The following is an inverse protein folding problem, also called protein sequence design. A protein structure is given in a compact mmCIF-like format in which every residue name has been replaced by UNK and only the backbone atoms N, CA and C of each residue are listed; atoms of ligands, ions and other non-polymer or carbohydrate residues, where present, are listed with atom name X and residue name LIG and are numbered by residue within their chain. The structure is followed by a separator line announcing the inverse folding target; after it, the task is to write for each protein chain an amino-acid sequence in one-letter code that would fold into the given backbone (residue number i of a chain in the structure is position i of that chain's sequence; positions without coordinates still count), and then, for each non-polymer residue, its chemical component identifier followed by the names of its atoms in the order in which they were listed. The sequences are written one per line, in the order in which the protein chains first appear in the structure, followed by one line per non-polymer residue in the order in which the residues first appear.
data_IF_093981628754
#
_entry.id   IF_093981628754
#
_cell.length_a   1.000
_cell.length_b   1.000
_cell.length_c   1.000
_cell.angle_alpha   90.00
_cell.angle_beta   90.00
_cell.angle_gamma   90.00
#
_symmetry.space_group_name_H-M   'P 1'
#
loop_
_entity.id
_entity.type
_entity.pdbx_description
1 polymer ?
#
# COMPACT_ATOMS: atom_id res chain seq x y z
N UNK A 1 -30.90 -0.10 4.78
CA UNK A 1 -31.66 -1.19 4.38
C UNK A 1 -29.90 -1.99 5.52
N UNK A 2 -30.42 -2.14 6.81
CA UNK A 2 -29.61 -3.00 7.88
C UNK A 2 -29.25 -4.38 7.50
N UNK A 3 -27.99 -4.57 7.37
CA UNK A 3 -27.77 -5.86 6.55
C UNK A 3 -27.63 -7.04 8.04
N UNK A 4 -28.00 -8.49 8.24
CA UNK A 4 -27.74 -9.33 9.17
C UNK A 4 -26.52 -9.04 10.19
N UNK A 5 -26.73 -9.26 10.94
CA UNK A 5 -25.20 -8.90 11.79
C UNK A 5 -24.50 -9.87 12.51
N UNK A 6 -24.10 -10.78 11.39
CA UNK A 6 -23.47 -11.81 11.84
C UNK A 6 -21.88 -11.53 11.70
N UNK A 7 -21.12 -11.58 12.72
CA UNK A 7 -19.58 -10.87 12.70
C UNK A 7 -19.12 -11.22 11.90
N UNK A 8 -18.63 -10.54 10.96
CA UNK A 8 -17.17 -11.28 9.88
C UNK A 8 -16.47 -11.51 10.63
N UNK A 9 -15.78 -12.47 10.23
CA UNK A 9 -14.39 -13.00 10.51
C UNK A 9 -13.43 -12.64 10.01
N UNK A 10 -12.33 -11.94 10.79
CA UNK A 10 -10.79 -11.73 9.78
C UNK A 10 -10.10 -12.83 9.54
N UNK A 11 -9.90 -12.73 7.63
CA UNK A 11 -9.85 -13.86 6.75
C UNK A 11 -8.69 -13.76 6.32
N UNK A 12 -7.52 -14.63 6.43
CA UNK A 12 -6.17 -14.18 5.47
C UNK A 12 -6.08 -15.34 4.43
N UNK A 13 -5.91 -15.15 3.40
CA UNK A 13 -5.44 -15.10 2.27
C UNK A 13 -4.35 -15.03 1.58
N UNK A 14 -3.53 -16.39 1.17
CA UNK A 14 -2.09 -16.41 0.86
C UNK A 14 -2.72 -16.32 -0.85
N UNK A 15 -1.47 -15.39 -1.84
CA UNK A 15 -1.26 -15.60 -2.84
C UNK A 15 0.42 -16.01 -3.74
N UNK A 16 0.11 -16.42 -4.59
CA UNK A 16 1.19 -16.61 -5.25
C UNK A 16 1.87 -15.74 -6.37
N UNK A 17 0.90 -14.53 -6.22
CA UNK A 17 1.49 -13.22 -7.22
C UNK A 17 1.38 -11.82 -6.66
N UNK A 18 2.24 -10.88 -6.73
CA UNK A 18 2.19 -9.57 -6.62
C UNK A 18 0.95 -8.82 -6.81
N UNK A 19 0.08 -9.59 -7.60
CA UNK A 19 -0.72 -8.40 -7.85
C UNK A 19 -2.03 -8.99 -7.40
N UNK A 20 -2.35 -9.87 -6.12
CA UNK A 20 -2.82 -10.53 -5.55
C UNK A 20 -4.50 -10.94 -6.65
N UNK A 21 -3.77 -11.76 -7.87
CA UNK A 21 -4.61 -12.67 -8.63
C UNK A 21 -4.98 -13.52 -8.68
N UNK A 22 -3.87 -14.37 -8.06
CA UNK A 22 -4.17 -15.66 -8.02
C UNK A 22 -3.48 -16.50 -6.83
N UNK A 23 -4.75 -17.07 -5.97
CA UNK A 23 -4.29 -17.82 -5.40
C UNK A 23 -3.06 -19.05 -4.85
N UNK A 24 -2.40 -19.10 -3.59
CA UNK A 24 -1.17 -20.04 -3.38
C UNK A 24 -2.16 -21.08 -3.47
N UNK A 25 -1.45 -22.15 -4.23
CA UNK A 25 -2.17 -23.69 -3.90
C UNK A 25 -1.87 -24.30 -2.60
N UNK A 26 -1.10 -23.77 -1.44
CA UNK A 26 -0.98 -23.92 -0.27
C UNK A 26 -2.76 -24.29 0.43
N UNK A 27 -2.71 -25.10 1.13
CA UNK A 27 -4.14 -25.37 2.04
C UNK A 27 -3.44 -25.63 3.87
N UNK A 28 -4.51 -24.65 4.78
CA UNK A 28 -5.55 -24.33 4.11
C UNK A 28 -5.68 -23.11 3.54
N UNK A 29 -6.56 -22.71 2.62
CA UNK A 29 -6.55 -20.90 2.04
C UNK A 29 -7.67 -21.07 1.10
N UNK A 30 -8.40 -19.69 2.04
CA UNK A 30 -8.31 -18.91 3.00
C UNK A 30 -8.01 -19.91 4.78
N UNK A 31 -7.54 -18.92 5.54
CA UNK A 31 -7.64 -18.85 6.65
C UNK A 31 -8.79 -18.04 7.51
N UNK A 32 -9.80 -18.67 8.23
CA UNK A 32 -10.61 -17.51 8.92
C UNK A 32 -10.11 -17.60 10.03
N UNK A 33 -9.83 -16.67 11.09
CA UNK A 33 -9.65 -16.69 12.53
C UNK A 33 -11.19 -17.08 13.51
N UNK A 34 -10.44 -17.81 14.69
CA UNK A 34 -11.74 -18.23 15.18
C UNK A 34 -12.08 -17.50 16.37
N UNK A 35 -11.34 -16.33 16.87
CA UNK A 35 -11.55 -14.84 17.48
C UNK A 35 -10.85 -14.45 17.00
N UNK A 36 -11.89 -13.10 16.53
CA UNK A 36 -11.49 -11.55 15.99
C UNK A 36 -10.84 -11.59 17.03
N UNK A 37 -9.39 -10.90 16.48
CA UNK A 37 -8.46 -9.50 17.24
C UNK A 37 -9.53 -8.77 17.81
N UNK A 38 -9.23 -7.96 18.83
CA UNK A 38 -9.53 -6.91 19.69
C UNK A 38 -9.29 -5.87 19.29
N UNK A 39 -7.84 -5.75 18.91
CA UNK A 39 -7.27 -4.59 18.10
C UNK A 39 -6.50 -4.81 16.91
N UNK A 40 -6.12 -4.11 16.19
CA UNK A 40 -4.89 -4.00 15.13
C UNK A 40 -4.28 -2.42 15.15
N UNK A 41 -3.29 -2.71 15.07
CA UNK A 41 -2.47 -1.06 14.94
C UNK A 41 -2.13 -1.25 13.12
N UNK A 42 -2.07 0.08 12.71
CA UNK A 42 -1.19 0.47 11.23
C UNK A 42 -0.54 1.22 11.33
N UNK A 43 0.53 1.67 10.63
CA UNK A 43 1.74 2.26 10.98
C UNK A 43 1.85 2.64 9.41
N UNK A 44 2.28 4.00 9.52
CA UNK A 44 2.56 4.64 7.78
C UNK A 44 3.57 5.50 8.29
N UNK A 45 4.87 5.31 7.06
CA UNK A 45 6.09 5.75 7.57
C UNK A 45 7.01 6.71 6.09
N UNK A 46 6.86 7.38 6.23
CA UNK A 46 7.77 8.94 4.91
C UNK A 46 9.43 8.77 5.42
N UNK A 47 10.25 8.50 4.54
CA UNK A 47 11.43 9.05 5.07
C UNK A 47 11.96 10.20 4.45
N UNK A 48 12.35 11.16 4.66
CA UNK A 48 13.01 12.87 4.45
C UNK A 48 14.53 12.49 4.45
N UNK A 49 15.43 13.38 3.50
CA UNK A 49 16.65 13.53 3.66
C UNK A 49 17.08 15.08 3.85
N UNK A 50 17.58 15.35 5.26
CA UNK A 50 18.09 16.45 5.36
C UNK A 50 19.29 16.91 5.27
N UNK A 51 19.25 18.17 3.83
CA UNK A 51 20.01 18.12 2.95
C UNK A 51 20.83 19.83 4.48
N UNK A 52 21.76 20.19 4.67
CA UNK A 52 22.52 20.95 5.28
C UNK A 52 23.67 21.83 3.56
N UNK A 53 23.15 22.93 3.49
CA UNK A 53 23.89 23.53 2.47
C UNK A 53 25.33 24.58 3.37
N UNK A 54 26.23 24.30 2.74
CA UNK A 54 27.08 24.88 3.33
C UNK A 54 27.05 26.52 3.49
N UNK A 55 27.19 27.02 4.74
CA UNK A 55 27.27 28.31 5.09
C UNK A 55 25.58 28.98 4.85
N UNK A 56 24.49 28.51 4.88
CA UNK A 56 23.13 28.73 4.69
C UNK A 56 22.42 28.42 6.20
N UNK A 57 22.04 28.90 7.01
CA UNK A 57 20.88 28.19 7.97
C UNK A 57 20.19 27.55 7.68
N UNK A 58 19.36 27.76 6.75
CA UNK A 58 18.00 26.84 6.08
C UNK A 58 18.57 25.32 5.62
N UNK A 59 17.53 24.43 6.58
CA UNK A 59 17.48 23.34 6.90
C UNK A 59 16.37 22.51 5.50
N UNK A 60 16.71 22.39 4.57
CA UNK A 60 16.26 21.81 3.50
C UNK A 60 15.87 20.26 3.68
N UNK A 61 14.23 20.40 3.92
CA UNK A 61 13.84 18.91 4.14
C UNK A 61 13.36 18.00 2.59
N UNK A 62 14.05 17.06 2.28
CA UNK A 62 13.86 16.59 0.91
C UNK A 62 12.85 15.48 1.03
N UNK A 63 12.34 14.92 0.63
CA UNK A 63 11.32 13.76 0.18
C UNK A 63 12.28 13.06 -0.01
N UNK A 64 12.16 11.71 0.65
CA UNK A 64 13.44 10.70 -0.05
C UNK A 64 12.77 9.75 -0.86
N UNK A 65 11.95 8.72 0.14
CA UNK A 65 11.19 7.39 0.08
C UNK A 65 9.58 6.90 0.87
N UNK A 66 8.56 6.41 0.72
CA UNK A 66 7.42 5.79 1.06
C UNK A 66 8.22 4.69 1.96
N UNK A 67 7.98 4.79 3.06
CA UNK A 67 8.50 3.53 3.72
C UNK A 67 7.35 2.13 3.48
N UNK A 68 6.37 2.55 3.27
CA UNK A 68 5.43 1.48 3.07
C UNK A 68 4.21 1.68 4.62
N UNK A 69 3.24 0.77 4.68
CA UNK A 69 2.19 0.34 5.62
C UNK A 69 2.71 -0.79 6.16
N UNK A 70 2.50 -0.86 7.83
CA UNK A 70 2.42 -2.06 8.52
C UNK A 70 1.38 -1.96 9.26
N UNK A 71 0.63 -3.55 9.33
CA UNK A 71 -0.23 -3.42 10.08
C UNK A 71 0.31 -4.79 10.92
N UNK A 72 0.16 -4.50 12.28
CA UNK A 72 0.05 -5.35 13.19
C UNK A 72 -0.94 -5.73 14.17
N UNK A 73 -1.05 -7.09 14.17
CA UNK A 73 -2.21 -7.72 14.77
C UNK A 73 -2.01 -9.27 15.88
N UNK A 74 -2.83 -9.37 16.74
CA UNK A 74 -3.05 -10.45 17.63
C UNK A 74 -4.01 -11.51 17.31
N UNK A 75 -3.52 -12.90 17.24
CA UNK A 75 -4.47 -13.84 16.90
C UNK A 75 -4.26 -14.91 18.19
N UNK A 76 -5.38 -15.55 17.97
CA UNK A 76 -5.69 -16.24 19.87
C UNK A 76 -6.64 -17.23 18.65
N UNK A 77 -5.49 -18.46 18.95
CA UNK A 77 -5.52 -19.80 18.82
C UNK A 77 -5.90 -20.74 19.97
N UNK A 78 -6.97 -21.49 19.95
CA UNK A 78 -7.75 -22.11 21.23
C UNK A 78 -8.23 -23.49 20.45
N UNK A 79 -7.96 -24.79 21.76
CA UNK A 79 -7.79 -26.00 21.57
C UNK A 79 -8.69 -26.62 22.85
N UNK A 80 -9.61 -25.94 23.02
CA UNK A 80 -9.92 -26.17 24.31
C UNK A 80 -11.49 -26.30 24.21
N UNK A 81 -11.82 -26.49 23.07
CA UNK A 81 -13.26 -26.51 22.33
C UNK A 81 -14.41 -25.57 23.53
N UNK A 82 -13.95 -24.29 24.13
CA UNK A 82 -14.69 -23.39 24.27
C UNK A 82 -15.12 -22.50 23.76
N UNK A 83 -14.75 -22.40 22.20
CA UNK A 83 -14.61 -21.26 21.20
C UNK A 83 -15.92 -21.87 20.07
N UNK A 84 -17.43 -21.44 19.97
CA UNK A 84 -18.18 -21.65 19.02
C UNK A 84 -17.58 -21.48 17.32
N UNK A 85 -17.85 -23.20 16.78
CA UNK A 85 -17.41 -23.00 15.59
C UNK A 85 -16.03 -23.09 15.25
N UNK A 86 -15.41 -23.47 16.76
CA UNK A 86 -13.72 -23.50 16.28
C UNK A 86 -13.55 -24.47 15.62
N UNK A 87 -12.03 -24.59 14.92
CA UNK A 87 -11.66 -25.84 14.36
C UNK A 87 -11.34 -27.21 15.38
N UNK A 88 -12.16 -28.17 14.72
CA UNK A 88 -11.50 -29.32 15.93
C UNK A 88 -9.84 -29.98 15.43
N UNK A 89 -9.47 -28.97 15.51
CA UNK A 89 -7.71 -29.23 15.03
C UNK A 89 -7.41 -28.57 16.78
N UNK A 90 -5.85 -29.03 17.13
CA UNK A 90 -5.36 -29.00 17.86
C UNK A 90 -4.76 -27.46 17.87
N UNK A 91 -4.30 -26.53 18.92
CA UNK A 91 -3.14 -25.36 18.66
C UNK A 91 -2.24 -25.95 17.65
N UNK A 92 -1.65 -26.72 17.67
CA UNK A 92 0.08 -27.15 16.92
C UNK A 92 -0.38 -27.06 15.59
N UNK A 93 -1.42 -28.11 15.21
CA UNK A 93 -2.23 -27.92 14.14
C UNK A 93 -2.50 -26.57 13.41
N UNK A 94 -3.51 -26.11 13.94
CA UNK A 94 -3.81 -24.61 13.47
C UNK A 94 -2.74 -23.99 13.62
N UNK A 95 -2.04 -23.50 14.19
CA UNK A 95 -0.41 -23.31 14.29
C UNK A 95 0.32 -23.45 13.18
N UNK A 96 0.50 -24.71 12.52
CA UNK A 96 0.93 -25.10 11.33
C UNK A 96 0.51 -24.97 10.13
N UNK A 97 -1.08 -25.00 10.36
CA UNK A 97 -1.65 -24.29 9.27
C UNK A 97 -1.34 -22.85 8.43
N UNK A 98 -1.40 -21.76 10.06
CA UNK A 98 -0.72 -20.55 9.65
C UNK A 98 0.26 -20.29 9.11
N UNK A 99 1.45 -21.24 9.65
CA UNK A 99 3.02 -21.18 9.55
C UNK A 99 2.48 -21.54 8.06
N UNK A 100 2.13 -22.52 7.31
CA UNK A 100 2.47 -23.08 6.02
C UNK A 100 1.77 -22.27 4.88
N UNK A 101 0.83 -21.11 5.25
CA UNK A 101 0.23 -19.87 5.01
C UNK A 101 0.95 -18.74 4.66
N UNK A 102 1.36 -18.20 5.85
CA UNK A 102 2.06 -16.72 6.05
C UNK A 102 3.80 -17.02 6.12
N UNK A 103 4.48 -17.80 6.06
CA UNK A 103 5.64 -18.03 6.77
C UNK A 103 6.52 -19.37 5.77
N UNK A 104 6.11 -20.09 5.72
CA UNK A 104 6.52 -21.21 4.88
C UNK A 104 6.97 -20.50 3.56
N UNK A 105 8.12 -21.84 3.38
CA UNK A 105 8.64 -20.62 1.41
C UNK A 105 7.32 -21.89 0.71
N UNK A 106 7.11 -21.33 -0.34
CA UNK A 106 6.50 -21.67 -1.40
C UNK A 106 7.04 -21.76 -2.45
N UNK A 107 7.39 -23.47 -2.56
CA UNK A 107 7.94 -23.81 -4.17
C UNK A 107 7.82 -23.44 -4.85
N UNK A 108 6.45 -22.79 -5.52
CA UNK A 108 6.03 -22.16 -6.84
C UNK A 108 6.74 -20.41 -6.96
N UNK A 109 6.73 -19.86 -5.95
CA UNK A 109 7.28 -18.48 -5.47
C UNK A 109 8.51 -18.15 -5.12
N UNK A 110 9.53 -19.08 -4.61
CA UNK A 110 10.47 -19.00 -3.93
C UNK A 110 10.46 -18.67 -3.05
N UNK A 111 9.06 -18.11 -1.90
CA UNK A 111 9.50 -17.31 -0.57
C UNK A 111 8.06 -17.36 0.15
N UNK A 112 7.97 -17.15 0.94
CA UNK A 112 6.70 -16.75 1.96
C UNK A 112 5.57 -16.06 0.83
N UNK A 113 4.21 -16.69 0.89
CA UNK A 113 2.88 -16.26 0.19
C UNK A 113 2.60 -14.65 0.36
N UNK A 114 2.66 -13.68 -0.88
CA UNK A 114 1.81 -12.28 -0.28
C UNK A 114 0.10 -13.22 0.38
N UNK A 115 0.22 -12.33 1.24
CA UNK A 115 -0.99 -12.11 1.99
C UNK A 115 -2.01 -11.23 1.86
N UNK A 116 -3.59 -11.70 1.59
CA UNK A 116 -4.49 -10.13 2.17
C UNK A 116 -5.36 -10.70 3.46
N UNK A 117 -5.11 -9.46 3.84
CA UNK A 117 -6.21 -9.79 5.18
C UNK A 117 -7.21 -8.94 5.27
N UNK A 118 -8.27 -9.31 5.41
CA UNK A 118 -9.92 -8.95 5.34
C UNK A 118 -10.58 -9.00 6.26
N UNK A 119 -11.08 -7.94 7.45
CA UNK A 119 -12.17 -8.00 8.54
C UNK A 119 -12.84 -6.47 8.38
N UNK A 120 -14.13 -6.70 8.31
CA UNK A 120 -15.05 -5.76 7.94
C UNK A 120 -14.54 -4.48 6.80
N UNK A 121 -14.23 -3.32 7.45
CA UNK A 121 -13.28 -2.70 6.26
C UNK A 121 -12.10 -2.36 6.04
N UNK A 122 -11.44 -3.19 6.98
CA UNK A 122 -9.96 -3.51 7.11
C UNK A 122 -9.84 -4.27 5.76
N UNK A 123 -8.99 -4.14 4.67
CA UNK A 123 -8.14 -4.62 3.45
C UNK A 123 -6.59 -4.42 3.53
N UNK A 124 -6.04 -5.27 3.94
CA UNK A 124 -4.59 -4.99 3.67
C UNK A 124 -4.01 -5.77 2.99
N UNK A 125 -3.08 -5.76 1.99
CA UNK A 125 -2.39 -6.30 1.07
C UNK A 125 -0.78 -6.12 1.46
N UNK A 126 0.22 -7.46 1.58
CA UNK A 126 1.48 -7.38 2.10
C UNK A 126 2.10 -8.55 2.48
N UNK A 127 3.03 -8.92 3.06
CA UNK A 127 4.04 -10.19 3.60
C UNK A 127 4.24 -10.05 4.59
N UNK A 128 4.67 -11.03 4.97
CA UNK A 128 5.17 -11.38 6.50
C UNK A 128 5.99 -11.11 6.55
N UNK A 129 6.25 -10.10 7.80
CA UNK A 129 7.68 -9.52 8.56
C UNK A 129 8.03 -10.52 9.27
N UNK A 130 7.41 -10.39 10.11
CA UNK A 130 7.40 -10.96 11.91
C UNK A 130 6.58 -11.31 12.72
N UNK A 131 6.86 -12.67 12.84
CA UNK A 131 5.81 -13.60 14.03
C UNK A 131 5.88 -14.31 15.47
N UNK A 132 5.42 -13.93 16.29
CA UNK A 132 5.94 -14.47 17.70
C UNK A 132 4.68 -15.30 17.88
N UNK A 133 4.92 -16.32 18.96
CA UNK A 133 4.19 -16.96 19.45
C UNK A 133 4.34 -17.56 20.59
N UNK A 134 3.35 -16.70 21.63
CA UNK A 134 3.76 -17.35 23.14
C UNK A 134 2.25 -18.54 23.55
N UNK A 135 2.20 -19.15 24.14
CA UNK A 135 1.99 -20.13 24.78
C UNK A 135 1.30 -19.99 25.86
N UNK A 136 0.22 -20.23 26.35
CA UNK A 136 -0.51 -19.51 27.79
C UNK A 136 -1.32 -20.54 28.28
N UNK A 137 -2.09 -21.70 27.96
CA UNK A 137 -2.68 -22.88 28.84
C UNK A 137 -2.25 -24.12 28.03
N UNK A 138 -2.17 -24.60 28.99
CA UNK A 138 -1.33 -26.62 28.74
C UNK A 138 -2.33 -27.15 29.79
N UNK A 139 -2.30 -28.37 28.69
CA UNK A 139 -2.85 -29.91 29.41
C UNK A 139 -2.09 -30.45 30.19
N UNK A 140 -2.56 -31.48 31.45
CA UNK A 140 -1.33 -31.96 32.15
C UNK A 140 -0.18 -32.37 31.75
N UNK A 141 -0.30 -33.12 30.60
CA UNK A 141 0.60 -33.88 29.74
C UNK A 141 1.42 -32.69 28.98
N UNK A 142 1.01 -31.46 28.88
CA UNK A 142 2.34 -30.25 28.30
C UNK A 142 1.37 -30.48 26.97
N UNK A 143 1.12 -30.27 26.20
CA UNK A 143 0.12 -30.43 25.36
C UNK A 143 -0.55 -28.40 25.28
N UNK A 144 -0.28 -27.83 24.35
CA UNK A 144 -0.60 -26.60 24.15
C UNK A 144 -2.27 -26.38 23.70
N UNK A 145 -2.93 -25.88 24.69
CA UNK A 145 -4.08 -26.14 24.74
C UNK A 145 -4.76 -24.39 24.02
N UNK A 146 -3.89 -23.47 24.14
CA UNK A 146 -3.92 -22.07 23.63
C UNK A 146 -2.67 -21.23 23.43
N UNK A 147 -2.73 -20.35 22.43
CA UNK A 147 -1.29 -19.32 21.93
C UNK A 147 -2.31 -18.61 21.28
N UNK A 148 -1.33 -17.03 21.42
CA UNK A 148 -1.28 -16.05 21.33
C UNK A 148 -0.61 -15.84 19.99
N UNK A 149 -1.01 -15.55 18.97
CA UNK A 149 0.28 -15.19 17.74
C UNK A 149 0.24 -13.85 17.63
N UNK A 150 1.43 -13.01 17.74
CA UNK A 150 1.79 -11.90 17.32
C UNK A 150 2.12 -11.29 15.77
N UNK A 151 1.44 -11.11 14.36
CA UNK A 151 2.10 -10.80 13.30
C UNK A 151 2.22 -9.58 13.15
N UNK A 152 3.16 -8.96 12.55
CA UNK A 152 3.45 -7.83 12.00
C UNK A 152 3.74 -7.92 10.12
N UNK A 153 2.90 -7.44 9.30
CA UNK A 153 2.75 -7.30 8.00
C UNK A 153 3.32 -6.22 7.34
N UNK A 154 4.31 -6.28 6.25
CA UNK A 154 4.87 -5.07 5.75
C UNK A 154 3.51 -4.92 4.21
N UNK A 155 3.07 -4.03 4.29
CA UNK A 155 2.29 -3.79 2.98
C UNK A 155 2.94 -3.89 1.81
N UNK A 156 2.51 -4.36 0.73
CA UNK A 156 3.55 -4.59 -0.66
C UNK A 156 1.92 -3.96 -1.59
N UNK A 157 2.45 -3.22 -2.48
CA UNK A 157 1.83 -2.75 -4.11
C UNK A 157 2.55 -3.27 -4.93
N UNK A 158 1.61 -4.23 -6.02
CA UNK A 158 2.85 -4.31 -7.37
C UNK A 158 3.09 -2.69 -7.48
N UNK A 159 3.74 -2.43 -8.76
CA UNK A 159 4.26 -1.36 -9.38
C UNK A 159 3.53 -1.22 -10.46
N UNK A 160 2.77 -1.89 -10.66
CA UNK A 160 1.67 -0.98 -11.47
C UNK A 160 0.92 -0.31 -11.14
N UNK A 161 -0.25 -0.64 -9.61
CA UNK A 161 -0.59 0.74 -8.81
C UNK A 161 0.17 1.41 -8.79
N UNK A 162 1.75 1.82 -8.57
CA UNK A 162 2.37 2.75 -8.58
C UNK A 162 2.88 3.52 -9.86
N UNK A 163 2.33 2.56 -10.47
CA UNK A 163 2.86 3.29 -12.22
C UNK A 163 1.94 3.83 -12.36
N UNK A 164 0.30 3.87 -11.67
CA UNK A 164 -0.52 4.73 -11.99
C UNK A 164 -0.84 5.89 -11.09
N UNK A 165 -0.42 5.48 -9.86
CA UNK A 165 -0.36 6.52 -9.17
C UNK A 165 1.11 7.41 -9.19
N UNK A 166 2.11 7.12 -10.01
CA UNK A 166 3.37 7.88 -10.41
C UNK A 166 2.99 8.94 -11.48
N UNK A 167 1.95 7.89 -12.47
CA UNK A 167 1.56 9.04 -13.80
C UNK A 167 0.81 10.01 -13.13
N UNK A 168 0.67 10.68 -12.06
CA UNK A 168 -0.12 11.55 -12.14
C UNK A 168 1.31 12.59 -11.31
N UNK A 169 2.15 12.24 -11.31
CA UNK A 169 2.86 13.20 -10.96
C UNK A 169 4.42 13.12 -11.31
N UNK A 170 5.01 12.38 -12.24
CA UNK A 170 5.84 12.39 -13.06
C UNK A 170 5.83 13.56 -14.32
N UNK A 171 6.81 14.27 -14.30
CA UNK A 171 7.04 15.58 -15.02
C UNK A 171 7.18 15.43 -16.79
N UNK A 172 6.34 14.18 -17.09
CA UNK A 172 6.92 13.72 -18.37
C UNK A 172 5.59 13.16 -19.13
N UNK A 173 4.31 14.11 -18.44
CA UNK A 173 3.07 14.39 -19.02
C UNK A 173 3.01 15.95 -19.76
N UNK A 174 2.93 15.54 -20.54
CA UNK A 174 1.95 16.52 -21.55
C UNK A 174 0.67 17.40 -20.64
N UNK A 175 1.04 18.30 -19.81
CA UNK A 175 0.24 19.06 -19.45
C UNK A 175 -1.37 19.63 -20.42
N UNK A 176 -2.63 19.38 -20.61
CA UNK A 176 -3.48 19.64 -20.32
C UNK A 176 -3.91 20.46 -19.86
N UNK A 177 -4.27 21.95 -19.78
CA UNK A 177 -4.68 23.72 -19.72
C UNK A 177 -5.32 23.90 -20.26
N UNK A 178 -7.14 24.03 -19.99
CA UNK A 178 -7.97 24.79 -20.53
C UNK A 178 -7.87 26.42 -19.91
N UNK A 179 -8.12 26.93 -20.62
CA UNK A 179 -7.59 28.54 -20.30
C UNK A 179 -9.04 29.43 -19.71
N UNK A 180 -8.71 30.10 -18.56
CA UNK A 180 -9.94 30.91 -18.16
C UNK A 180 -9.83 32.17 -18.19
N UNK A 181 -11.06 32.84 -17.86
CA UNK A 181 -10.88 34.07 -18.25
C UNK A 181 -9.65 35.40 -16.99
N UNK A 182 -8.73 36.18 -17.84
CA UNK A 182 -7.82 36.26 -16.78
C UNK A 182 -6.60 35.35 -16.51
N UNK A 183 -6.79 33.88 -17.34
CA UNK A 183 -5.37 33.44 -17.64
C UNK A 183 -4.49 34.33 -18.70
N UNK A 184 -2.84 34.23 -18.33
CA UNK A 184 -1.78 34.01 -19.46
C UNK A 184 -1.03 32.98 -19.82
N UNK A 185 -0.40 33.11 -20.76
CA UNK A 185 0.59 32.43 -20.88
C UNK A 185 1.92 32.00 -20.42
N UNK A 186 2.33 33.34 -19.88
CA UNK A 186 3.49 32.67 -18.83
C UNK A 186 3.32 32.70 -17.38
N UNK A 187 1.84 32.81 -16.86
CA UNK A 187 0.96 32.40 -15.41
C UNK A 187 1.40 30.82 -15.75
N UNK A 188 0.31 30.82 -16.77
CA UNK A 188 0.15 29.28 -16.95
C UNK A 188 1.64 28.30 -17.16
N UNK A 189 2.63 28.60 -17.82
CA UNK A 189 4.13 28.49 -17.63
C UNK A 189 4.80 28.42 -16.33
N UNK A 190 4.18 29.53 -15.52
CA UNK A 190 5.13 29.60 -14.02
C UNK A 190 4.27 28.44 -13.22
N UNK A 191 2.83 28.06 -13.11
CA UNK A 191 2.09 27.34 -13.02
C UNK A 191 2.44 25.55 -12.63
N UNK A 192 2.65 25.89 -14.09
CA UNK A 192 3.24 24.16 -14.43
C UNK A 192 4.67 23.15 -14.78
N UNK A 193 5.37 24.80 -14.72
CA UNK A 193 6.76 24.40 -15.05
C UNK A 193 7.33 25.00 -13.95
N UNK A 194 7.19 25.95 -13.08
CA UNK A 194 7.51 26.81 -11.71
C UNK A 194 8.69 28.19 -12.26
N UNK A 195 8.41 27.94 -13.96
CA UNK A 195 9.31 29.01 -14.67
C UNK A 195 8.48 29.55 -15.71
N UNK A 196 8.28 31.28 -16.15
CA UNK A 196 7.48 31.92 -16.87
C UNK A 196 8.13 31.99 -18.24
N UNK A 197 9.10 31.48 -18.27
CA UNK A 197 10.26 31.86 -19.35
C UNK A 197 10.05 30.66 -20.79
N UNK A 198 9.52 29.73 -20.23
CA UNK A 198 8.79 28.56 -21.38
C UNK A 198 7.55 28.82 -22.24
N UNK A 199 7.02 30.15 -22.17
CA UNK A 199 5.47 30.46 -22.86
C UNK A 199 6.28 30.42 -24.19
N UNK A 200 7.21 30.49 -24.56
CA UNK A 200 7.60 30.72 -26.10
C UNK A 200 7.32 29.33 -26.62
N UNK A 201 8.41 28.05 -26.30
CA UNK A 201 8.17 26.95 -26.31
C UNK A 201 6.15 26.25 -26.16
N UNK A 202 6.42 26.74 -25.49
CA UNK A 202 4.38 26.50 -25.41
C UNK A 202 3.45 26.89 -26.52
N UNK A 203 3.97 28.47 -27.07
CA UNK A 203 3.13 29.10 -27.81
C UNK A 203 3.09 28.56 -29.21
N UNK A 204 4.80 27.92 -29.40
CA UNK A 204 4.63 27.80 -30.53
C UNK A 204 4.50 26.18 -30.59
N UNK A 205 4.44 25.45 -30.04
CA UNK A 205 4.06 24.05 -29.61
C UNK A 205 2.37 23.96 -30.13
N UNK A 206 1.62 24.95 -29.82
CA UNK A 206 0.28 24.83 -29.25
C UNK A 206 -0.48 25.92 -30.74
N UNK A 207 0.53 26.28 -31.35
CA UNK A 207 0.25 26.78 -32.28
C UNK A 207 -0.74 28.02 -32.28
N UNK A 208 -0.11 28.82 -31.22
CA UNK A 208 -0.70 30.48 -30.88
C UNK A 208 -0.08 31.37 -31.65
N UNK A 209 -0.91 32.10 -32.58
CA UNK A 209 -1.11 33.25 -33.86
C UNK A 209 -0.24 34.53 -33.01
N UNK A 210 -1.66 34.13 -31.90
CA UNK A 210 -1.17 35.69 -30.58
C UNK A 210 -1.24 34.88 -29.33
N UNK A 211 -0.10 34.71 -28.81
CA UNK A 211 0.05 34.42 -26.97
C UNK A 211 -0.19 34.99 -25.96
N UNK A 212 -0.44 36.72 -26.39
CA UNK A 212 -0.67 37.55 -25.23
C UNK A 212 -2.11 37.91 -24.97
N UNK A 213 -3.02 36.89 -25.80
CA UNK A 213 -4.43 37.18 -25.64
C UNK A 213 -4.82 35.47 -25.53
N UNK A 214 -5.23 35.01 -24.58
CA UNK A 214 -5.99 33.22 -24.51
C UNK A 214 -7.35 33.67 -24.51
N UNK A 215 -8.18 32.86 -25.56
CA UNK A 215 -9.10 32.36 -25.93
C UNK A 215 -9.93 31.89 -24.52
N UNK A 216 -10.32 32.41 -23.64
CA UNK A 216 -11.15 31.40 -22.84
C UNK A 216 -11.86 29.88 -23.19
N UNK A 217 -11.72 29.31 -22.64
CA UNK A 217 -12.43 27.85 -22.88
C UNK A 217 -11.19 27.22 -24.05
N UNK A 218 -9.77 27.41 -24.17
CA UNK A 218 -9.06 26.81 -25.16
C UNK A 218 -8.34 25.90 -24.51
N UNK A 219 -8.25 24.70 -25.01
CA UNK A 219 -7.34 23.56 -24.17
C UNK A 219 -5.58 23.85 -24.82
N UNK A 220 -4.93 24.09 -23.91
CA UNK A 220 -3.31 24.18 -23.95
C UNK A 220 -2.94 22.92 -23.89
N UNK A 221 -1.89 22.65 -24.31
CA UNK A 221 -0.83 21.14 -24.03
C UNK A 221 0.66 21.62 -23.80
N UNK A 222 0.78 21.57 -22.83
CA UNK A 222 2.03 21.85 -21.96
C UNK A 222 3.72 20.57 -22.22
N UNK A 223 4.02 20.59 -23.89
CA UNK A 223 5.05 19.25 -23.62
C UNK A 223 5.81 19.43 -22.41
N UNK A 224 6.73 18.27 -22.06
CA UNK A 224 7.38 18.21 -21.36
C UNK A 224 8.73 18.69 -21.63
N UNK A 225 9.43 20.14 -20.71
CA UNK A 225 10.76 20.59 -21.33
C UNK A 225 11.63 19.60 -20.63
N UNK A 226 12.21 18.88 -21.65
CA UNK A 226 13.53 18.11 -21.79
C UNK A 226 14.38 19.00 -20.98
N UNK A 227 15.12 18.99 -19.81
CA UNK A 227 16.52 19.40 -19.72
C UNK A 227 17.26 19.88 -20.75
N UNK A 228 17.19 20.71 -21.66
CA UNK A 228 17.76 21.23 -22.54
C UNK A 228 19.45 22.09 -21.76
N UNK A 229 20.19 21.31 -21.91
CA UNK A 229 21.21 22.27 -21.92
C UNK A 229 21.64 23.18 -21.08
N UNK A 230 22.27 23.37 -20.16
CA UNK A 230 24.28 23.76 -19.93
C UNK A 230 25.04 22.82 -20.25
#
# INVERSE_FOLDING_TARGET
MAGKGGLDKLTITGFADPGFNSQARTRPNPIKVMINPDQYSQAMGVCYTKQQGAGGTGKKVVFNRDKGEALELALIFDGTGTVPDAPTKSVDEQLADLKRLIYEINGAIHSPNYVQLAWGSLLFKGRLKTMGIDYTLFAPDGTALRAKVKATFLGYHDNTDGRAAQKLSSPDMTHVVTVLAGDTLPLLCHRIYGDSRYYLAVADHNRLDDFRTLEPGRSLLFPPIAQAGR
#
